data_IF_703200051646
#
_entry.id   IF_703200051646
#
_cell.length_a   1.000
_cell.length_b   1.000
_cell.length_c   1.000
_cell.angle_alpha   90.00
_cell.angle_beta   90.00
_cell.angle_gamma   90.00
#
_symmetry.space_group_name_H-M   'P 1'
#
loop_
_entity.id
_entity.type
_entity.pdbx_description
1 polymer ?
#
# COMPACT_ATOMS: atom_id res chain seq x y z
N UNK A 1 21.82 -14.12 -14.27
CA UNK A 1 21.24 -13.36 -14.74
C UNK A 1 21.54 -13.14 -16.55
N UNK A 2 20.73 -14.34 -17.46
CA UNK A 2 21.43 -14.42 -19.06
C UNK A 2 21.88 -13.03 -19.98
N UNK A 3 22.57 -12.17 -19.32
CA UNK A 3 22.09 -10.55 -20.68
C UNK A 3 21.13 -10.04 -20.82
N UNK A 4 19.68 -10.45 -20.55
CA UNK A 4 19.25 -9.77 -20.40
C UNK A 4 18.67 -8.45 -19.72
N UNK A 5 18.95 -7.04 -20.19
CA UNK A 5 18.58 -5.95 -19.43
C UNK A 5 17.89 -5.64 -19.48
N UNK A 6 17.41 -6.15 -17.49
CA UNK A 6 16.35 -5.55 -16.90
C UNK A 6 16.18 -3.92 -16.79
N UNK A 7 15.52 -3.61 -17.59
CA UNK A 7 15.03 -2.18 -17.28
C UNK A 7 14.16 -1.21 -16.80
N UNK A 8 14.66 -0.27 -15.63
CA UNK A 8 13.98 0.46 -14.88
C UNK A 8 13.59 1.72 -15.72
N UNK A 9 13.34 2.35 -16.91
CA UNK A 9 13.10 3.01 -17.83
C UNK A 9 14.33 4.51 -17.40
N UNK A 10 15.61 3.88 -17.00
CA UNK A 10 16.48 4.78 -16.26
C UNK A 10 16.02 5.42 -15.01
N UNK A 11 14.91 5.18 -14.24
CA UNK A 11 14.68 5.46 -13.04
C UNK A 11 15.51 4.88 -11.98
N UNK A 12 16.30 3.88 -12.17
CA UNK A 12 16.65 3.73 -11.08
C UNK A 12 18.39 3.28 -11.29
N UNK A 13 19.21 3.53 -10.86
CA UNK A 13 20.66 3.38 -11.83
C UNK A 13 21.44 2.81 -10.68
N UNK A 14 22.70 1.31 -10.82
CA UNK A 14 23.11 0.76 -10.14
C UNK A 14 22.60 -0.38 -9.13
N UNK A 15 21.41 -0.47 -9.68
CA UNK A 15 20.58 -1.65 -8.73
C UNK A 15 21.48 -2.80 -10.20
N UNK A 16 21.58 -3.95 -8.90
CA UNK A 16 22.01 -5.49 -9.51
C UNK A 16 21.15 -6.44 -8.80
N UNK A 17 20.19 -6.26 -7.97
CA UNK A 17 19.63 -6.93 -7.34
C UNK A 17 18.07 -6.22 -6.77
N UNK A 18 17.05 -7.23 -7.73
CA UNK A 18 15.72 -6.62 -7.89
C UNK A 18 14.61 -7.62 -6.57
N UNK A 19 13.80 -7.44 -6.14
CA UNK A 19 12.53 -8.13 -5.66
C UNK A 19 11.21 -8.22 -6.26
N UNK A 20 10.23 -9.24 -6.92
CA UNK A 20 8.85 -8.95 -7.14
C UNK A 20 8.15 -9.74 -6.41
N UNK A 21 7.11 -9.60 -6.43
CA UNK A 21 5.84 -10.29 -6.00
C UNK A 21 5.08 -10.55 -6.91
N UNK A 22 4.48 -11.72 -7.11
CA UNK A 22 3.35 -12.23 -7.80
C UNK A 22 2.10 -12.49 -7.00
N UNK A 23 1.00 -12.51 -7.51
CA UNK A 23 0.03 -13.14 -6.92
C UNK A 23 -0.90 -13.42 -8.16
N UNK A 24 -1.95 -14.97 -7.33
CA UNK A 24 -2.82 -15.44 -8.10
C UNK A 24 -3.94 -14.21 -8.14
N UNK A 25 -4.82 -13.96 -9.36
CA UNK A 25 -6.13 -13.03 -9.34
C UNK A 25 -7.10 -13.67 -8.36
N UNK A 26 -7.07 -13.39 -7.31
CA UNK A 26 -8.22 -14.22 -5.96
C UNK A 26 -8.53 -12.31 -5.07
N UNK A 27 -9.92 -12.92 -4.59
CA UNK A 27 -10.41 -11.58 -4.33
C UNK A 27 -9.62 -10.99 -3.62
N UNK A 28 -8.31 -11.39 -2.32
CA UNK A 28 -7.73 -10.60 -1.42
C UNK A 28 -6.65 -10.21 -1.75
N UNK A 29 -6.42 -10.95 -3.29
CA UNK A 29 -4.70 -11.15 -3.96
C UNK A 29 -3.93 -10.04 -3.99
N UNK A 30 -4.43 -8.82 -4.12
CA UNK A 30 -3.81 -7.65 -5.10
C UNK A 30 -3.27 -7.08 -3.04
N UNK A 31 -4.41 -7.11 -2.30
CA UNK A 31 -4.10 -6.12 -1.21
C UNK A 31 -3.38 -7.01 -0.38
N UNK A 32 -3.25 -8.60 -0.31
CA UNK A 32 -2.29 -9.61 0.04
C UNK A 32 -0.76 -9.25 -0.17
N UNK A 33 -0.35 -9.34 -1.27
CA UNK A 33 0.71 -8.85 -2.46
C UNK A 33 0.89 -7.73 -1.52
N UNK A 34 0.17 -6.35 -1.40
CA UNK A 34 0.60 -5.30 -0.88
C UNK A 34 0.97 -5.26 0.55
N UNK A 35 0.58 -6.15 1.42
CA UNK A 35 0.64 -6.17 2.39
C UNK A 35 2.06 -7.02 2.91
N UNK A 36 1.83 -7.96 2.33
CA UNK A 36 3.26 -9.16 2.26
C UNK A 36 4.55 -8.33 1.93
N UNK A 37 4.80 -7.61 0.34
CA UNK A 37 5.70 -7.91 0.24
C UNK A 37 6.12 -6.06 0.73
N UNK A 38 5.18 -5.43 1.40
CA UNK A 38 5.54 -4.18 2.02
C UNK A 38 6.00 -4.25 3.66
N UNK A 39 5.74 -5.48 3.97
CA UNK A 39 6.78 -6.48 5.22
C UNK A 39 7.72 -6.69 4.72
N UNK A 40 8.29 -7.28 3.71
CA UNK A 40 9.81 -7.10 3.08
C UNK A 40 10.59 -5.89 3.15
N UNK A 41 9.66 -4.92 2.70
CA UNK A 41 10.44 -3.54 2.41
C UNK A 41 10.61 -2.95 3.42
N UNK A 42 9.87 -3.33 4.59
CA UNK A 42 9.90 -2.65 6.05
C UNK A 42 11.08 -3.38 6.63
N UNK A 43 11.29 -4.25 6.48
CA UNK A 43 12.45 -5.48 7.04
C UNK A 43 13.90 -5.37 6.41
N UNK A 44 13.88 -4.81 5.02
CA UNK A 44 15.40 -4.53 4.19
C UNK A 44 15.71 -3.29 4.93
N UNK A 45 14.51 -1.88 4.84
CA UNK A 45 14.82 -0.63 6.01
C UNK A 45 15.43 -1.20 6.91
N UNK A 46 15.28 -1.99 7.89
CA UNK A 46 15.45 -2.03 9.49
C UNK A 46 16.89 -2.49 9.27
N UNK A 47 17.12 -3.70 8.05
CA UNK A 47 18.35 -3.95 8.23
C UNK A 47 19.43 -2.95 7.37
N UNK A 48 18.94 -2.01 6.87
CA UNK A 48 19.72 -0.96 5.86
C UNK A 48 19.93 -0.71 4.77
N UNK A 49 18.75 -1.43 3.99
CA UNK A 49 18.78 -1.93 2.67
C UNK A 49 17.53 -0.85 2.20
N UNK A 50 18.28 0.16 1.24
CA UNK A 50 17.19 0.49 0.37
C UNK A 50 16.15 -0.35 -0.76
N UNK A 51 15.34 0.34 -0.66
CA UNK A 51 14.23 -0.29 -1.54
C UNK A 51 13.33 0.74 -2.05
N UNK A 52 12.80 0.65 -3.31
CA UNK A 52 11.82 1.84 -3.64
C UNK A 52 10.62 1.11 -4.33
N UNK A 53 9.07 0.94 -4.29
CA UNK A 53 8.47 0.35 -5.07
C UNK A 53 8.22 0.79 -6.39
N UNK A 54 8.05 0.12 -7.58
CA UNK A 54 8.00 0.39 -8.88
C UNK A 54 6.70 -0.36 -9.67
N UNK A 55 5.90 -0.12 -9.94
CA UNK A 55 4.62 -0.24 -10.16
C UNK A 55 4.53 -0.01 -11.85
N UNK A 56 4.64 1.09 -12.41
CA UNK A 56 4.45 1.59 -13.81
C UNK A 56 6.47 2.12 -14.66
N UNK A 57 7.35 2.06 -13.94
CA UNK A 57 8.42 2.53 -14.53
C UNK A 57 9.72 0.97 -14.51
N UNK A 58 9.02 0.21 -15.10
CA UNK A 58 10.35 -1.38 -15.13
C UNK A 58 9.19 -1.75 -16.63
N UNK A 59 9.97 -2.73 -17.04
CA UNK A 59 9.66 -3.12 -18.23
C UNK A 59 9.53 -4.95 -17.76
N UNK A 60 8.10 -4.68 -17.28
CA UNK A 60 7.32 -5.80 -16.91
C UNK A 60 7.68 -7.37 -17.51
N UNK A 61 7.65 -7.30 -19.19
CA UNK A 61 7.84 -8.16 -19.85
C UNK A 61 9.21 -9.06 -19.67
N UNK A 62 10.51 -8.31 -19.26
CA UNK A 62 11.64 -8.79 -19.03
C UNK A 62 11.58 -9.05 -17.75
N UNK A 63 11.10 -8.60 -16.97
CA UNK A 63 11.38 -9.00 -15.13
C UNK A 63 10.57 -10.12 -15.08
N UNK A 64 9.20 -10.24 -15.69
CA UNK A 64 8.40 -11.47 -15.78
C UNK A 64 8.83 -12.88 -16.62
N UNK A 65 9.87 -12.98 -17.19
CA UNK A 65 10.14 -13.95 -18.25
C UNK A 65 11.81 -13.98 -17.20
N UNK A 66 12.56 -13.25 -16.86
CA UNK A 66 13.59 -13.39 -15.49
C UNK A 66 13.33 -13.65 -14.58
N UNK A 67 11.83 -13.73 -13.99
CA UNK A 67 11.74 -14.59 -12.84
C UNK A 67 10.87 -15.48 -13.07
N UNK A 68 10.71 -15.90 -14.26
CA UNK A 68 9.87 -17.59 -14.53
C UNK A 68 8.67 -17.15 -13.82
N UNK A 69 7.60 -15.90 -14.39
CA UNK A 69 6.53 -15.76 -13.80
C UNK A 69 5.25 -16.44 -14.99
N UNK A 70 4.25 -17.22 -13.90
CA UNK A 70 3.36 -17.76 -14.88
C UNK A 70 2.35 -16.77 -15.59
N UNK A 71 1.78 -16.92 -16.97
CA UNK A 71 0.61 -16.16 -17.44
C UNK A 71 -0.53 -15.94 -16.48
N UNK A 72 -0.74 -16.57 -15.66
CA UNK A 72 -2.37 -16.63 -14.78
C UNK A 72 -1.93 -16.20 -13.58
N UNK A 73 -0.47 -15.63 -13.52
CA UNK A 73 -0.24 -14.50 -12.10
C UNK A 73 -0.11 -12.82 -12.27
N UNK A 74 -0.84 -12.30 -11.59
CA UNK A 74 -0.52 -10.76 -11.58
C UNK A 74 0.98 -10.56 -10.52
N UNK A 75 1.26 -9.40 -11.81
CA UNK A 75 2.78 -8.93 -11.63
C UNK A 75 2.73 -7.42 -11.56
N UNK A 76 2.04 -7.16 -9.88
CA UNK A 76 1.86 -5.60 -10.23
C UNK A 76 2.98 -4.56 -10.17
N UNK A 77 4.47 -4.81 -8.98
CA UNK A 77 5.85 -4.17 -8.96
C UNK A 77 6.71 -4.96 -8.80
N UNK A 78 7.43 -4.39 -8.60
CA UNK A 78 9.42 -4.92 -8.16
C UNK A 78 9.70 -3.77 -7.37
N UNK A 79 10.71 -4.11 -6.49
CA UNK A 79 11.77 -3.21 -5.97
C UNK A 79 13.10 -3.25 -6.33
N UNK A 80 13.92 -2.54 -6.49
CA UNK A 80 15.09 -2.74 -6.55
C UNK A 80 15.74 -2.99 -5.31
N UNK A 81 16.51 -3.32 -4.09
CA UNK A 81 17.26 -3.59 -3.78
C UNK A 81 18.83 -3.71 -3.37
N UNK A 82 19.32 -2.57 -2.15
CA UNK A 82 20.65 -2.56 -2.41
C UNK A 82 21.62 -1.59 -1.29
N UNK A 83 22.69 -1.30 -0.90
CA UNK A 83 22.84 -0.17 -0.18
C UNK A 83 22.46 1.10 -0.90
N UNK A 84 21.81 2.38 -0.07
CA UNK A 84 21.48 3.09 -0.37
C UNK A 84 22.71 3.93 -0.62
N UNK A 85 22.90 4.91 -1.78
CA UNK A 85 24.15 5.39 -2.25
C UNK A 85 23.76 6.93 -1.67
N UNK A 86 24.76 7.11 -0.32
CA UNK A 86 24.83 8.78 0.03
C UNK A 86 23.60 10.35 -0.02
N UNK A 87 23.93 9.95 -2.01
CA UNK A 87 23.48 11.18 -2.44
C UNK A 87 21.93 10.94 -3.27
N UNK A 88 20.99 11.57 -2.66
CA UNK A 88 20.38 11.67 -3.91
C UNK A 88 20.40 11.97 -5.23
N UNK A 89 20.06 11.78 -6.34
CA UNK A 89 19.83 12.09 -7.79
C UNK A 89 18.94 13.35 -7.55
N UNK A 90 19.71 14.39 -8.85
CA UNK A 90 18.69 15.44 -8.94
C UNK A 90 17.39 15.13 -9.69
N UNK A 91 17.33 13.93 -10.44
CA UNK A 91 16.36 13.26 -11.08
C UNK A 91 15.02 12.70 -10.00
N UNK A 92 15.78 11.69 -8.89
CA UNK A 92 15.04 11.82 -7.30
C UNK A 92 14.24 12.30 -7.21
N UNK A 93 15.55 13.59 -6.86
CA UNK A 93 15.00 14.83 -5.81
C UNK A 93 13.63 15.79 -6.75
N UNK A 94 13.43 15.69 -7.99
CA UNK A 94 12.23 16.42 -8.86
C UNK A 94 11.11 14.88 -8.87
N UNK A 95 11.41 14.26 -8.91
CA UNK A 95 10.16 13.30 -9.48
C UNK A 95 9.88 13.33 -7.95
N UNK A 96 10.37 13.17 -6.47
CA UNK A 96 9.70 13.53 -5.22
C UNK A 96 8.80 14.42 -5.81
N UNK A 97 9.31 15.63 -5.40
CA UNK A 97 8.80 16.60 -5.25
C UNK A 97 7.54 16.80 -6.42
N UNK A 98 7.51 16.46 -7.60
CA UNK A 98 6.59 16.70 -8.61
C UNK A 98 5.53 15.20 -8.00
N UNK A 99 5.68 14.80 -7.45
CA UNK A 99 4.54 13.65 -6.60
C UNK A 99 3.96 13.82 -5.25
N UNK A 100 4.87 14.81 -4.71
CA UNK A 100 4.78 15.66 -3.76
C UNK A 100 4.76 14.48 -2.25
N UNK A 101 5.56 13.54 -2.61
CA UNK A 101 5.79 12.46 -1.73
C UNK A 101 5.53 12.29 -0.08
N UNK A 102 6.55 13.82 0.02
CA UNK A 102 6.56 13.99 1.55
C UNK A 102 5.27 14.82 2.16
N UNK A 103 4.04 14.64 1.33
CA UNK A 103 2.70 15.24 1.87
C UNK A 103 1.72 14.33 1.96
N UNK A 104 1.00 14.32 3.06
CA UNK A 104 0.06 13.48 3.44
C UNK A 104 -1.44 13.89 3.19
N UNK A 105 -2.59 13.55 3.03
CA UNK A 105 -3.94 13.67 3.13
C UNK A 105 -4.14 14.20 4.29
N UNK A 106 -5.16 15.39 4.71
CA UNK A 106 -5.57 15.63 5.91
C UNK A 106 -6.85 14.00 6.54
N UNK A 107 -6.11 14.51 8.04
CA UNK A 107 -6.59 12.99 8.84
C UNK A 107 -8.13 13.26 8.37
N UNK A 108 -9.05 14.48 8.13
CA UNK A 108 -10.44 14.11 7.83
C UNK A 108 -11.04 13.77 6.80
N UNK A 109 -9.81 13.57 5.66
CA UNK A 109 -10.17 13.11 4.56
C UNK A 109 -10.40 11.64 4.10
N UNK A 110 -9.38 10.89 5.40
CA UNK A 110 -9.06 9.67 5.33
C UNK A 110 -9.96 8.81 6.16
N UNK A 111 -10.10 9.31 7.75
CA UNK A 111 -10.83 8.18 8.38
C UNK A 111 -12.10 9.38 9.18
N UNK A 112 -13.40 8.23 9.04
CA UNK A 112 -14.49 8.77 9.16
C UNK A 112 -14.73 7.39 10.55
N UNK A 113 -16.25 8.37 11.46
CA UNK A 113 -16.74 7.63 12.43
C UNK A 113 -18.19 7.29 12.10
N UNK A 114 -18.36 6.37 12.06
CA UNK A 114 -19.69 5.29 12.03
C UNK A 114 -20.49 5.55 10.70
N UNK A 115 -19.82 6.88 9.86
CA UNK A 115 -20.59 6.54 9.00
C UNK A 115 -19.22 8.05 7.43
N UNK A 116 -19.34 8.02 6.71
CA UNK A 116 -18.57 8.71 5.74
C UNK A 116 -18.73 10.45 5.87
N UNK A 117 -19.78 11.07 6.87
CA UNK A 117 -20.49 12.37 6.80
C UNK A 117 -19.36 12.79 7.93
N UNK A 118 -18.72 11.67 8.75
CA UNK A 118 -18.40 12.61 9.87
C UNK A 118 -16.98 11.68 10.04
N UNK A 119 -16.04 12.73 9.82
CA UNK A 119 -15.03 12.47 9.80
C UNK A 119 -14.58 12.24 11.76
N UNK A 120 -13.87 11.09 11.80
CA UNK A 120 -13.06 10.68 13.01
C UNK A 120 -12.08 11.77 13.51
N UNK A 121 -12.13 11.89 14.74
CA UNK A 121 -11.09 12.92 15.39
C UNK A 121 -10.06 12.24 16.21
N UNK A 122 -8.43 12.61 16.24
CA UNK A 122 -7.44 11.74 17.29
C UNK A 122 -7.91 11.41 18.25
N UNK A 123 -8.77 12.04 19.22
CA UNK A 123 -8.96 11.75 20.14
C UNK A 123 -10.46 10.40 20.46
N UNK A 124 -11.23 10.45 19.07
CA UNK A 124 -11.87 9.63 19.08
C UNK A 124 -11.35 7.88 18.65
N UNK A 125 -10.51 8.51 17.64
CA UNK A 125 -9.33 6.93 17.51
C UNK A 125 -9.23 6.11 18.67
N UNK A 126 -9.16 6.65 19.55
CA UNK A 126 -8.46 5.44 21.04
C UNK A 126 -7.30 4.95 20.99
N UNK A 127 -7.44 3.88 20.84
CA UNK A 127 -6.27 2.48 20.81
C UNK A 127 -5.92 2.77 19.17
N UNK A 128 -6.63 3.10 18.44
CA UNK A 128 -6.75 3.08 16.76
C UNK A 128 -5.59 4.24 16.25
N UNK A 129 -5.29 4.91 17.05
CA UNK A 129 -4.53 6.50 16.90
C UNK A 129 -3.14 6.47 15.98
N UNK A 130 -2.35 5.39 16.88
CA UNK A 130 -1.01 5.49 16.08
C UNK A 130 -1.17 4.53 14.91
N UNK A 131 -1.80 3.02 14.56
CA UNK A 131 -2.10 2.04 13.96
C UNK A 131 -2.52 3.43 12.41
N UNK A 132 -3.54 4.11 12.67
CA UNK A 132 -4.18 4.95 12.12
C UNK A 132 -3.03 5.65 11.46
N UNK A 133 -2.42 6.50 11.75
CA UNK A 133 -1.22 7.29 11.73
C UNK A 133 -0.56 6.70 10.76
N UNK A 134 -0.09 5.59 11.51
CA UNK A 134 1.05 4.80 9.98
C UNK A 134 0.54 4.31 9.26
N UNK A 135 -0.63 4.07 8.92
CA UNK A 135 -1.63 3.51 7.55
C UNK A 135 -1.54 5.20 6.73
N UNK A 136 -1.35 6.17 7.44
CA UNK A 136 -1.83 7.22 6.93
C UNK A 136 -0.50 8.24 6.44
N UNK A 137 0.48 7.38 6.70
CA UNK A 137 2.04 7.99 6.70
C UNK A 137 2.62 6.72 5.63
N UNK A 138 1.94 5.81 5.18
CA UNK A 138 2.29 4.68 4.11
C UNK A 138 2.47 5.27 2.82
N UNK A 139 3.28 4.49 2.36
CA UNK A 139 3.58 5.01 0.74
C UNK A 139 2.61 4.22 -0.36
N UNK A 140 2.20 5.26 -1.43
CA UNK A 140 1.21 4.58 -2.35
C UNK A 140 1.31 5.50 -3.76
N UNK A 141 1.12 4.68 -4.87
CA UNK A 141 1.54 4.90 -6.28
C UNK A 141 0.58 6.61 -6.48
N UNK A 142 2.15 7.01 -7.08
CA UNK A 142 1.83 9.02 -7.32
C UNK A 142 1.37 9.45 -5.87
N UNK A 143 1.93 9.12 -4.96
CA UNK A 143 1.27 9.20 -3.53
C UNK A 143 -0.80 9.80 -3.26
N UNK A 144 -1.15 8.90 -4.47
CA UNK A 144 -2.70 8.59 -4.22
C UNK A 144 -3.07 8.86 -3.35
N UNK A 145 -2.62 8.03 -1.88
CA UNK A 145 -3.59 7.76 -0.70
C UNK A 145 -4.98 7.15 -0.83
N UNK A 146 -5.01 6.34 -1.41
CA UNK A 146 -6.00 5.84 -2.15
C UNK A 146 -7.36 5.34 -0.45
N UNK A 147 -6.80 5.17 0.27
CA UNK A 147 -7.85 4.31 1.86
C UNK A 147 -8.64 5.58 1.91
N UNK A 148 -9.58 4.57 2.15
CA UNK A 148 -10.83 5.57 3.51
C UNK A 148 -11.00 4.46 4.30
N UNK A 149 -11.24 4.99 5.76
CA UNK A 149 -10.98 4.20 6.87
C UNK A 149 -12.16 4.63 7.88
N UNK A 150 -13.17 3.72 7.48
CA UNK A 150 -14.31 3.57 8.80
C UNK A 150 -14.14 3.16 9.84
N UNK A 151 -14.31 3.51 11.07
CA UNK A 151 -14.60 2.83 12.37
C UNK A 151 -15.96 2.79 12.39
N UNK A 152 -15.98 1.71 13.25
CA UNK A 152 -18.03 1.65 13.74
C UNK A 152 -17.26 0.45 15.17
N UNK A 153 -17.80 1.61 16.28
CA UNK A 153 -17.15 0.85 17.16
C UNK A 153 -15.57 0.48 17.60
N UNK A 154 -15.64 -0.85 18.05
CA UNK A 154 -14.41 -1.56 17.64
C UNK A 154 -13.78 -2.34 16.52
N UNK A 155 -14.33 -2.09 15.81
CA UNK A 155 -14.09 -2.38 14.41
C UNK A 155 -13.84 -1.53 13.02
N UNK A 156 -12.45 -1.56 12.49
CA UNK A 156 -11.97 -0.70 11.47
C UNK A 156 -12.05 -1.09 10.13
N UNK A 157 -12.94 -0.27 9.40
CA UNK A 157 -13.10 -1.10 7.81
C UNK A 157 -12.31 -0.35 6.58
N UNK A 158 -12.10 -1.05 5.60
CA UNK A 158 -10.42 -1.04 4.96
C UNK A 158 -11.49 -0.65 3.67
N UNK A 159 -12.09 0.83 3.05
CA UNK A 159 -11.65 1.16 2.20
C UNK A 159 -10.72 1.32 0.90
N UNK A 160 -11.15 1.25 -0.54
CA UNK A 160 -10.35 2.20 -1.49
C UNK A 160 -11.51 2.62 -2.23
N UNK A 161 -10.70 4.05 -2.70
CA UNK A 161 -11.51 5.08 -3.06
C UNK A 161 -10.36 5.29 -4.48
N UNK A 162 -11.18 5.56 -5.76
CA UNK A 162 -10.53 5.88 -6.92
C UNK A 162 -11.64 6.82 -7.25
N UNK A 163 -11.29 8.07 -8.40
CA UNK A 163 -11.63 8.81 -8.76
C UNK A 163 -12.72 8.68 -10.43
N UNK A 164 -13.29 9.09 -11.02
CA UNK A 164 -14.09 8.37 -11.77
C UNK A 164 -13.74 8.14 -13.55
N UNK A 165 -12.16 8.64 -13.70
CA UNK A 165 -11.97 8.28 -14.59
C UNK A 165 -10.62 7.33 -14.68
N UNK A 166 -10.54 7.05 -13.11
CA UNK A 166 -9.40 6.24 -13.17
C UNK A 166 -9.32 4.86 -13.68
N UNK A 167 -8.45 4.35 -14.50
CA UNK A 167 -8.41 3.42 -15.46
C UNK A 167 -8.26 1.92 -14.59
N UNK A 168 -8.57 0.70 -15.01
CA UNK A 168 -8.85 -0.28 -14.33
C UNK A 168 -7.30 -1.29 -13.83
N UNK A 169 -6.07 -0.33 -14.69
CA UNK A 169 -4.75 -1.53 -14.02
C UNK A 169 -4.42 -0.03 -12.59
N UNK A 170 -5.00 1.16 -12.90
CA UNK A 170 -4.62 1.91 -11.65
C UNK A 170 -5.16 1.09 -10.31
N UNK A 171 -6.65 1.02 -10.74
CA UNK A 171 -7.53 0.54 -9.42
C UNK A 171 -7.00 -0.56 -8.80
N UNK A 172 -6.19 -1.52 -9.87
CA UNK A 172 -5.84 -2.56 -8.94
C UNK A 172 -4.16 -2.24 -8.37
N UNK A 173 -3.66 -1.41 -8.53
CA UNK A 173 -2.71 -0.59 -7.87
C UNK A 173 -3.25 0.20 -6.58
N UNK A 174 -3.94 0.16 -6.71
CA UNK A 174 -4.42 0.82 -5.68
C UNK A 174 -5.30 0.03 -4.49
N UNK A 175 -5.38 -1.09 -4.96
CA UNK A 175 -5.73 -2.46 -3.93
C UNK A 175 -4.13 -2.85 -3.40
N UNK A 176 -3.08 -2.65 -4.13
CA UNK A 176 -1.84 -2.95 -3.77
C UNK A 176 -1.48 -2.06 -2.60
N UNK A 177 -1.76 -0.84 -2.92
CA UNK A 177 -1.56 0.47 -2.08
C UNK A 177 -2.17 0.42 -0.70
N UNK A 178 -3.56 -0.17 -0.80
CA UNK A 178 -4.34 -0.10 0.55
C UNK A 178 -3.84 -1.65 1.17
N UNK A 179 -3.02 -2.64 0.61
CA UNK A 179 -1.90 -4.00 1.65
C UNK A 179 -1.59 -2.64 2.25
N UNK A 180 -0.56 -2.16 1.35
CA UNK A 180 0.64 -1.33 2.06
C UNK A 180 -0.12 -0.29 3.46
N UNK A 181 -1.34 -0.19 3.04
CA UNK A 181 -1.62 0.75 4.29
C UNK A 181 -1.78 -0.15 5.37
N UNK A 182 -2.59 -1.29 5.18
CA UNK A 182 -3.07 -1.90 5.91
C UNK A 182 -1.68 -2.80 6.74
N UNK A 183 -0.57 -3.16 6.09
CA UNK A 183 0.48 -3.66 6.61
C UNK A 183 0.95 -2.78 7.82
N UNK A 184 0.86 -1.63 7.81
CA UNK A 184 1.27 -0.35 8.42
C UNK A 184 0.62 -0.45 9.72
N UNK A 185 -0.70 -0.74 8.96
CA UNK A 185 -1.42 -0.13 10.30
C UNK A 185 -1.71 -1.68 11.19
N UNK A 186 -1.81 -2.56 11.03
CA UNK A 186 -1.52 -3.90 12.00
C UNK A 186 -0.21 -3.98 11.98
N UNK A 187 0.94 -3.81 11.91
CA UNK A 187 2.42 -3.97 12.09
C UNK A 187 2.36 -3.04 14.05
N UNK A 188 2.01 -1.74 13.60
CA UNK A 188 1.73 -0.61 15.07
C UNK A 188 0.88 -1.21 15.77
N UNK A 189 -0.56 -1.81 15.40
CA UNK A 189 -1.69 -2.40 15.81
C UNK A 189 -0.89 -3.85 17.27
N UNK A 190 -0.33 -4.48 16.51
CA UNK A 190 0.44 -5.70 17.18
C UNK A 190 1.45 -4.85 18.06
N UNK A 191 2.38 -3.83 17.97
CA UNK A 191 3.17 -3.56 18.45
C UNK A 191 2.63 -2.39 19.84
N UNK A 192 1.40 -2.31 19.84
CA UNK A 192 0.51 -1.58 20.87
C UNK A 192 -0.09 -2.46 21.26
N UNK A 193 0.12 -3.98 21.20
CA UNK A 193 -0.92 -5.08 22.03
C UNK A 193 -2.42 -5.27 21.70
N UNK A 194 -2.67 -4.76 20.42
CA UNK A 194 -3.78 -5.00 19.59
C UNK A 194 -3.72 -6.65 19.31
N UNK A 195 -4.94 -7.17 19.89
CA UNK A 195 -5.03 -8.15 18.67
C UNK A 195 -6.34 -8.12 18.07
N UNK A 196 -7.03 -8.84 16.73
CA UNK A 196 -7.53 -9.12 15.96
C UNK A 196 -7.47 -9.79 14.66
N UNK A 197 -8.61 -10.17 14.12
CA UNK A 197 -8.94 -10.51 12.93
C UNK A 197 -9.11 -9.44 11.59
N UNK A 198 -8.77 -10.10 10.05
CA UNK A 198 -9.09 -9.10 9.39
C UNK A 198 -10.41 -9.99 8.66
N UNK A 199 -11.63 -9.73 8.69
CA UNK A 199 -12.55 -10.18 8.41
C UNK A 199 -13.45 -9.84 7.11
N UNK A 200 -14.20 -10.49 6.23
CA UNK A 200 -15.18 -9.91 5.72
C UNK A 200 -16.75 -9.80 6.40
N UNK A 201 -17.07 -8.61 6.50
CA UNK A 201 -18.24 -8.30 7.26
C UNK A 201 -19.27 -7.60 6.09
N UNK A 202 -20.65 -7.94 6.26
CA UNK A 202 -21.57 -7.07 5.73
C UNK A 202 -21.70 -5.89 5.70
N UNK A 203 -22.21 -4.55 4.67
CA UNK A 203 -22.04 -3.27 5.03
C UNK A 203 -23.31 -2.97 4.85
N UNK A 204 -24.41 -3.65 4.55
CA UNK A 204 -25.77 -3.43 4.35
C UNK A 204 -26.20 -2.22 4.98
N UNK A 205 -25.56 -1.55 6.27
CA UNK A 205 -26.46 -0.31 7.21
C UNK A 205 -25.09 0.92 6.78
N UNK A 206 -24.56 0.75 5.68
CA UNK A 206 -23.25 1.85 5.58
C UNK A 206 -23.67 2.09 4.13
N UNK A 207 -23.44 3.56 3.90
CA UNK A 207 -23.96 4.37 3.13
C UNK A 207 -22.61 4.80 2.39
N UNK A 208 -21.80 3.96 1.36
CA UNK A 208 -20.50 4.20 0.73
C UNK A 208 -20.55 4.93 -0.54
N UNK A 209 -19.67 5.79 -0.25
CA UNK A 209 -19.64 7.16 -0.97
C UNK A 209 -19.32 6.24 -2.54
N UNK A 210 -19.86 6.64 -3.60
CA UNK A 210 -19.36 6.84 -5.01
C UNK A 210 -18.11 6.40 -5.41
N UNK A 211 -17.85 5.39 -6.14
CA UNK A 211 -16.41 5.32 -6.15
C UNK A 211 -15.34 4.88 -5.62
N UNK A 212 -15.82 4.51 -4.22
CA UNK A 212 -15.16 3.65 -3.11
C UNK A 212 -16.02 2.19 -2.67
N UNK A 213 -15.03 1.42 -2.55
CA UNK A 213 -15.42 -0.21 -2.57
C UNK A 213 -14.74 -0.24 -0.94
N UNK A 214 -15.39 -1.07 -0.53
CA UNK A 214 -15.32 -2.37 0.83
C UNK A 214 -14.42 -3.64 0.15
N UNK A 215 -12.87 -3.39 1.12
CA UNK A 215 -12.47 -4.72 0.86
C UNK A 215 -12.62 -5.49 2.40
N UNK A 216 -12.34 -4.80 3.88
CA UNK A 216 -11.98 -6.13 4.69
C UNK A 216 -11.94 -4.67 5.94
N UNK A 217 -12.34 -5.62 6.90
CA UNK A 217 -12.23 -4.89 8.46
C UNK A 217 -11.08 -5.57 9.36
N UNK A 218 -10.63 -5.15 10.60
CA UNK A 218 -9.58 -5.40 11.54
C UNK A 218 -10.81 -5.62 12.33
N UNK A 219 -11.30 -6.71 13.35
CA UNK A 219 -12.18 -6.75 14.44
C UNK A 219 -11.05 -7.05 15.50
N UNK A 220 -11.21 -6.45 16.61
CA UNK A 220 -10.13 -6.31 17.70
C UNK A 220 -10.85 -7.62 18.51
N UNK A 221 -10.14 -8.70 19.01
CA UNK A 221 -10.40 -9.28 19.66
C UNK A 221 -10.46 -8.64 21.50
N UNK A 222 -11.65 -8.76 22.17
CA UNK A 222 -11.67 -8.50 23.28
C UNK A 222 -10.29 -9.64 24.27
N UNK A 223 -10.27 -8.76 25.72
CA UNK A 223 -8.89 -9.24 25.91
C UNK A 223 -9.40 -9.79 27.13
#
# INVERSE_FOLDING_TARGET
PNGEKLGTYGVIKGASSFIGATVADTEFGLEALGYEFENLILYATYIGLGTVWLAATFSRGSFASAMKISEDELFPAISPVGYPIGKKSLKESVMRKIMKSDQRKPWDKLFFNNNFSTPLTEKESGIYLAPLEMLRLAPSATNAQPWRILKVKDIIHFYVSHNSNTRDEEKLIKRVDLGIGISHFHQVALEHGLSGDFKKLSQENIQVPENTKYIISWVTKDK
#
